data_IF_830656507024
#
_entry.id   IF_830656507024
#
_cell.length_a   1.000
_cell.length_b   1.000
_cell.length_c   1.000
_cell.angle_alpha   90.00
_cell.angle_beta   90.00
_cell.angle_gamma   90.00
#
_symmetry.space_group_name_H-M   'P 1'
#
loop_
_entity.id
_entity.type
_entity.pdbx_description
1 polymer ?
#
# COMPACT_ATOMS: atom_id res chain seq x y z
N UNK A 1 5.21 -5.63 8.41
CA UNK A 1 4.94 -4.18 8.76
C UNK A 1 6.05 -3.22 10.08
N UNK A 2 6.85 -4.42 10.61
CA UNK A 2 7.47 -3.61 12.08
C UNK A 2 8.10 -2.52 11.17
N UNK A 3 9.39 -2.71 10.35
CA UNK A 3 9.78 -1.92 9.28
C UNK A 3 9.21 -0.78 8.33
N UNK A 4 8.14 -0.99 7.98
CA UNK A 4 7.19 -0.31 7.06
C UNK A 4 6.46 0.66 7.97
N UNK A 5 5.89 0.57 9.20
CA UNK A 5 5.69 1.62 9.88
C UNK A 5 6.44 2.29 10.46
N UNK A 6 7.92 1.92 10.70
CA UNK A 6 8.80 3.38 10.70
C UNK A 6 9.09 3.49 9.40
N UNK A 7 9.71 3.21 7.87
CA UNK A 7 9.54 3.88 7.14
C UNK A 7 8.18 4.95 6.74
N UNK A 8 7.08 4.66 7.40
CA UNK A 8 6.02 5.48 7.38
C UNK A 8 5.64 7.00 8.33
N UNK A 9 6.76 6.48 9.49
CA UNK A 9 7.25 7.60 9.97
C UNK A 9 8.41 8.54 9.78
N UNK A 10 9.21 7.69 8.80
CA UNK A 10 10.60 8.59 8.17
C UNK A 10 9.92 9.41 6.89
N UNK A 11 9.23 9.07 6.51
CA UNK A 11 7.97 9.99 5.26
C UNK A 11 7.44 10.45 5.57
N UNK A 12 6.23 10.63 6.61
CA UNK A 12 5.67 11.44 7.61
C UNK A 12 6.32 12.92 7.84
N UNK A 13 7.90 12.15 8.85
CA UNK A 13 8.42 13.38 9.14
C UNK A 13 9.11 13.96 8.36
N UNK A 14 9.60 13.29 6.91
CA UNK A 14 10.70 13.76 5.75
C UNK A 14 9.64 14.77 4.56
N UNK A 15 8.04 14.25 4.71
CA UNK A 15 7.21 15.24 4.50
C UNK A 15 7.06 16.43 4.79
N UNK A 16 6.60 16.14 5.81
CA UNK A 16 6.32 17.59 7.09
C UNK A 16 7.62 18.96 7.08
N UNK A 17 8.58 17.62 6.90
CA UNK A 17 9.98 18.85 6.82
C UNK A 17 10.37 19.38 5.60
N UNK A 18 9.89 18.63 4.44
CA UNK A 18 9.81 19.50 3.40
C UNK A 18 8.96 20.30 2.86
N UNK A 19 7.92 20.21 3.44
CA UNK A 19 6.41 20.96 3.03
C UNK A 19 6.49 22.18 3.97
N UNK A 20 7.09 22.46 5.26
CA UNK A 20 7.06 23.20 6.25
C UNK A 20 8.26 24.52 5.97
N UNK A 21 9.38 23.59 5.54
CA UNK A 21 10.63 24.34 5.43
C UNK A 21 11.10 24.66 3.96
N UNK A 22 11.18 24.06 3.02
CA UNK A 22 11.58 23.93 1.56
C UNK A 22 9.89 24.37 0.91
N UNK A 23 8.98 24.14 1.28
CA UNK A 23 7.76 24.59 0.44
C UNK A 23 6.84 25.60 0.50
N UNK A 24 7.42 26.16 2.02
CA UNK A 24 6.75 27.18 2.76
C UNK A 24 5.50 27.21 3.23
N UNK A 25 4.53 26.13 3.18
CA UNK A 25 3.20 25.60 3.16
C UNK A 25 3.24 25.44 4.89
N UNK A 26 3.10 26.89 5.58
CA UNK A 26 3.51 26.60 6.80
C UNK A 26 1.66 27.00 7.45
N UNK A 27 0.85 26.86 6.74
CA UNK A 27 -0.56 26.89 7.03
C UNK A 27 -1.24 26.18 8.17
N UNK A 28 -2.60 26.59 8.74
CA UNK A 28 -2.97 26.15 10.04
C UNK A 28 -3.04 24.60 10.27
N UNK A 29 -3.02 23.61 9.00
CA UNK A 29 -2.93 22.40 8.94
C UNK A 29 -1.45 21.61 9.22
N UNK A 30 -0.68 22.82 8.63
CA UNK A 30 0.97 22.07 9.11
C UNK A 30 1.38 22.27 10.59
N UNK A 31 0.80 23.02 10.94
CA UNK A 31 0.57 23.30 12.88
C UNK A 31 -0.15 22.05 13.51
N UNK A 32 -1.36 21.78 12.87
CA UNK A 32 -2.26 20.55 13.81
C UNK A 32 -1.56 19.07 13.20
N UNK A 33 -0.82 18.68 12.18
CA UNK A 33 -0.33 17.74 12.18
C UNK A 33 0.72 17.90 12.93
N UNK A 34 1.90 18.82 13.34
CA UNK A 34 2.55 18.75 14.39
C UNK A 34 2.33 18.92 15.50
N UNK A 35 0.94 19.51 15.84
CA UNK A 35 0.95 19.15 17.01
C UNK A 35 -0.05 17.56 17.23
N UNK A 36 -0.23 17.27 16.15
CA UNK A 36 -0.94 15.80 16.39
C UNK A 36 0.01 15.01 16.75
N UNK A 37 1.36 15.00 16.21
CA UNK A 37 2.40 14.12 16.29
C UNK A 37 2.89 13.84 17.43
N UNK A 38 2.94 15.52 17.86
CA UNK A 38 3.40 15.25 19.32
C UNK A 38 2.69 14.92 20.56
N UNK A 39 1.44 15.19 20.36
CA UNK A 39 0.01 14.67 21.40
C UNK A 39 0.83 13.00 21.03
N UNK A 40 0.50 12.39 19.71
CA UNK A 40 0.56 11.13 19.98
C UNK A 40 1.82 10.60 20.24
N UNK A 41 3.28 11.25 20.43
CA UNK A 41 4.27 10.65 20.86
C UNK A 41 4.40 10.55 22.55
N UNK A 42 3.48 11.96 22.87
CA UNK A 42 3.41 12.50 24.28
C UNK A 42 2.41 11.34 25.16
N UNK A 43 1.18 11.09 24.31
CA UNK A 43 0.65 9.73 24.80
C UNK A 43 1.13 8.38 24.28
N UNK A 44 1.44 8.22 24.27
CA UNK A 44 2.11 6.56 23.71
C UNK A 44 3.16 6.33 24.67
N UNK A 45 4.22 7.63 24.37
CA UNK A 45 5.53 7.45 25.96
C UNK A 45 4.63 7.21 27.03
N UNK A 46 3.58 7.72 27.24
CA UNK A 46 3.05 8.02 28.85
C UNK A 46 2.46 6.10 28.59
N UNK A 47 1.98 5.81 27.62
CA UNK A 47 1.33 4.32 27.81
C UNK A 47 2.30 3.58 28.00
N UNK A 48 3.52 3.65 27.29
CA UNK A 48 5.09 2.50 27.63
C UNK A 48 5.16 2.75 28.73
N UNK A 49 5.06 4.00 29.63
CA UNK A 49 5.67 4.43 31.03
C UNK A 49 4.95 3.31 32.03
N UNK A 50 3.25 3.15 31.20
CA UNK A 50 2.09 2.91 32.21
C UNK A 50 2.61 1.34 32.46
N UNK A 51 3.43 0.64 31.70
CA UNK A 51 3.55 -0.69 31.83
C UNK A 51 4.52 -1.23 32.69
N UNK A 52 4.99 -0.24 33.29
CA UNK A 52 5.52 -0.61 34.89
C UNK A 52 6.89 -0.89 34.65
N UNK A 53 7.41 -2.05 33.76
CA UNK A 53 8.88 -2.75 33.49
C UNK A 53 8.81 -2.17 32.04
N UNK A 54 10.69 -2.37 31.71
CA UNK A 54 11.07 -1.72 30.37
C UNK A 54 10.89 -3.34 29.53
N UNK A 55 10.67 -4.13 29.99
CA UNK A 55 10.37 -5.67 29.37
C UNK A 55 8.88 -5.40 28.80
N UNK A 56 8.01 -5.40 29.75
CA UNK A 56 6.87 -5.25 29.28
C UNK A 56 6.49 -4.19 28.42
N UNK A 57 6.91 -3.14 28.17
CA UNK A 57 6.99 -1.76 27.49
C UNK A 57 7.32 -2.04 26.53
N UNK A 58 8.72 -2.77 26.14
CA UNK A 58 9.51 -3.60 25.29
C UNK A 58 8.61 -4.30 24.58
N UNK A 59 7.65 -5.06 25.09
CA UNK A 59 6.92 -6.33 24.11
C UNK A 59 5.41 -5.47 23.68
N UNK A 60 5.21 -4.74 24.39
CA UNK A 60 4.10 -4.13 23.89
C UNK A 60 3.95 -2.96 22.97
N UNK A 61 5.14 -2.36 22.72
CA UNK A 61 5.98 -1.74 22.00
C UNK A 61 6.06 -2.62 20.72
N UNK A 62 6.99 -3.72 20.80
CA UNK A 62 7.11 -4.35 19.25
C UNK A 62 5.71 -5.53 19.06
N UNK A 63 4.55 -5.47 19.93
CA UNK A 63 3.50 -6.30 19.54
C UNK A 63 2.47 -5.48 18.81
N UNK A 64 2.29 -4.05 19.29
CA UNK A 64 1.72 -2.98 18.64
C UNK A 64 2.21 -2.41 17.07
N UNK A 65 3.41 -3.08 16.76
CA UNK A 65 3.95 -2.78 15.92
C UNK A 65 3.85 -4.05 14.87
N UNK A 66 3.44 -5.42 15.10
CA UNK A 66 3.44 -6.26 14.18
C UNK A 66 1.79 -6.87 14.52
N UNK A 67 0.88 -6.47 14.92
CA UNK A 67 -0.66 -6.89 14.86
C UNK A 67 -1.32 -5.85 13.81
N UNK A 68 -0.83 -4.49 13.46
CA UNK A 68 -1.39 -4.05 12.36
C UNK A 68 -0.99 -5.21 10.44
N UNK A 69 0.15 -5.41 10.78
CA UNK A 69 0.86 -5.99 9.23
C UNK A 69 0.18 -7.23 8.69
N UNK A 70 -0.53 -8.11 9.02
CA UNK A 70 -1.49 -8.50 8.27
C UNK A 70 -2.70 -7.78 7.72
N UNK A 71 -3.19 -7.27 8.01
CA UNK A 71 -4.27 -6.14 7.37
C UNK A 71 -3.38 -5.21 5.89
N UNK A 72 -2.01 -4.79 6.71
CA UNK A 72 -1.33 -4.00 5.41
C UNK A 72 -0.64 -4.97 4.49
N UNK A 73 -0.47 -6.50 4.71
CA UNK A 73 -0.15 -7.19 4.03
C UNK A 73 -1.45 -7.67 2.55
N UNK A 74 -2.68 -7.94 3.48
CA UNK A 74 -3.66 -7.58 2.57
C UNK A 74 -4.21 -6.66 1.91
N UNK A 75 -3.83 -5.47 2.10
CA UNK A 75 -4.07 -4.12 1.19
C UNK A 75 -3.28 -4.28 0.06
N UNK A 76 -1.87 -4.21 0.08
CA UNK A 76 -0.95 -4.37 -0.55
C UNK A 76 -1.19 -5.62 -1.68
N UNK A 77 -1.27 -6.41 -0.97
CA UNK A 77 -1.23 -8.06 -1.93
C UNK A 77 -2.78 -7.49 -3.25
N UNK A 78 -3.31 -6.72 -2.79
CA UNK A 78 -4.61 -6.50 -3.18
C UNK A 78 -4.54 -5.30 -4.65
N UNK A 79 -3.29 -4.75 -4.70
CA UNK A 79 -3.24 -3.00 -5.30
C UNK A 79 -1.81 -3.65 -5.94
N UNK A 80 -0.68 -3.89 -5.57
CA UNK A 80 0.40 -3.94 -5.97
C UNK A 80 1.53 -4.25 -6.84
N UNK A 81 0.46 -5.92 -7.32
CA UNK A 81 0.45 -6.39 -8.25
C UNK A 81 0.12 -6.36 -9.57
N UNK A 82 -0.90 -5.06 -9.64
CA UNK A 82 -1.88 -4.80 -10.58
C UNK A 82 -1.50 -3.53 -11.77
N UNK A 83 -1.70 -2.83 -12.40
CA UNK A 83 -1.49 -1.73 -13.35
C UNK A 83 -1.99 -0.70 -12.72
N UNK A 84 -0.72 -0.09 -12.94
CA UNK A 84 -1.49 1.46 -12.20
C UNK A 84 -1.39 2.45 -13.88
N UNK A 85 -1.58 2.05 -14.81
CA UNK A 85 -1.56 2.81 -16.13
C UNK A 85 -3.23 3.77 -15.97
N UNK A 86 -3.02 5.20 -16.51
CA UNK A 86 -4.18 5.31 -16.60
C UNK A 86 -4.62 5.50 -18.33
N UNK A 87 -5.62 4.69 -18.54
CA UNK A 87 -6.27 4.76 -19.97
C UNK A 87 -6.88 5.94 -20.64
N UNK A 88 -7.15 6.90 -19.40
CA UNK A 88 -7.92 8.34 -19.56
C UNK A 88 -9.00 7.87 -19.65
N UNK A 89 -9.87 8.93 -20.35
CA UNK A 89 -11.66 8.65 -19.77
C UNK A 89 -12.39 7.04 -20.65
N UNK A 90 -11.50 6.87 -21.79
CA UNK A 90 -12.55 5.58 -22.54
C UNK A 90 -12.42 4.25 -21.77
N UNK A 91 -11.73 4.22 -20.54
CA UNK A 91 -11.87 3.24 -19.72
C UNK A 91 -12.83 3.13 -19.15
N UNK A 92 -13.96 1.71 -19.08
CA UNK A 92 -15.09 2.08 -18.28
C UNK A 92 -14.62 1.59 -16.23
N UNK A 93 -15.36 2.31 -16.23
CA UNK A 93 -14.54 2.14 -14.16
C UNK A 93 -15.19 0.57 -13.64
N UNK A 94 -15.62 -0.02 -14.74
CA UNK A 94 -15.66 -1.34 -14.16
C UNK A 94 -14.16 -1.95 -14.37
N UNK A 95 -14.02 -1.69 -15.78
CA UNK A 95 -12.52 -2.33 -16.62
C UNK A 95 -11.24 -2.09 -15.56
N UNK A 96 -11.30 -0.15 -15.01
CA UNK A 96 -10.42 0.39 -14.34
C UNK A 96 -10.19 -0.78 -12.88
N UNK A 97 -11.22 -0.70 -12.51
CA UNK A 97 -11.59 -1.53 -11.09
C UNK A 97 -10.90 -2.89 -10.71
N UNK A 98 -11.17 -3.57 -12.36
CA UNK A 98 -10.73 -5.25 -12.50
C UNK A 98 -9.51 -5.13 -12.96
N UNK A 99 -8.53 -4.14 -13.56
CA UNK A 99 -7.69 -3.99 -13.99
C UNK A 99 -6.49 -3.33 -12.70
N UNK A 100 -6.99 -2.56 -12.20
CA UNK A 100 -6.06 -1.97 -10.67
C UNK A 100 -6.33 -2.43 -9.51
N UNK A 101 -6.68 -3.82 -9.67
CA UNK A 101 -7.35 -4.39 -8.10
C UNK A 101 -7.47 -5.82 -8.17
N UNK A 102 -6.55 -6.85 -7.42
CA UNK A 102 -7.27 -8.36 -7.28
C UNK A 102 -7.60 -8.70 -5.98
N UNK A 103 -8.21 -9.62 -5.84
CA UNK A 103 -9.11 -10.45 -5.34
C UNK A 103 -8.52 -11.71 -4.29
N UNK A 104 -8.35 -11.87 -2.98
CA UNK A 104 -7.17 -12.70 -2.42
C UNK A 104 -8.19 -14.05 -2.13
N UNK A 105 -8.30 -15.34 -3.00
CA UNK A 105 -8.72 -16.65 -2.62
C UNK A 105 -8.80 -16.71 -1.38
N UNK A 106 -9.98 -16.98 -0.35
CA UNK A 106 -9.97 -17.45 1.19
C UNK A 106 -11.09 -18.52 1.62
N UNK A 107 -10.45 -19.58 1.76
CA UNK A 107 -11.87 -20.30 1.96
C UNK A 107 -12.74 -19.28 3.47
N UNK A 108 -14.09 -19.47 3.29
CA UNK A 108 -15.49 -18.75 4.10
C UNK A 108 -14.76 -18.97 5.59
N UNK A 109 -14.65 -20.31 5.70
CA UNK A 109 -13.87 -20.15 7.54
C UNK A 109 -12.88 -18.95 8.22
N UNK A 110 -12.37 -18.78 6.81
CA UNK A 110 -11.29 -17.61 6.95
C UNK A 110 -11.32 -16.26 6.49
N UNK A 111 -12.99 -16.17 6.03
CA UNK A 111 -13.31 -15.16 5.57
C UNK A 111 -12.86 -13.60 7.00
N UNK A 112 -13.58 -14.35 7.70
CA UNK A 112 -13.85 -13.65 9.40
C UNK A 112 -12.42 -12.65 9.70
N UNK A 113 -11.39 -13.18 9.40
CA UNK A 113 -9.65 -13.18 10.02
C UNK A 113 -9.28 -12.35 8.58
N UNK A 114 -9.90 -12.03 7.70
CA UNK A 114 -9.61 -11.17 6.35
C UNK A 114 -10.81 -10.37 6.74
N UNK A 115 -11.54 -9.83 7.15
CA UNK A 115 -12.04 -8.55 7.85
C UNK A 115 -13.33 -8.27 5.97
N UNK A 116 -13.38 -9.03 5.56
CA UNK A 116 -14.05 -8.46 3.90
C UNK A 116 -13.27 -7.98 3.39
N UNK A 117 -11.68 -7.66 3.36
CA UNK A 117 -10.98 -7.05 2.99
C UNK A 117 -10.21 -7.93 1.54
N UNK A 118 -10.86 -9.42 1.84
CA UNK A 118 -10.23 -10.41 0.56
C UNK A 118 -10.76 -9.65 -1.04
N UNK A 119 -12.20 -9.20 -1.06
CA UNK A 119 -13.19 -9.05 -1.82
C UNK A 119 -12.72 -7.17 -2.29
N UNK A 120 -11.36 -6.58 -2.46
CA UNK A 120 -11.20 -5.06 -3.11
C UNK A 120 -12.02 -4.88 -3.77
N UNK A 121 -12.29 -6.20 -5.13
CA UNK A 121 -12.59 -5.31 -6.50
C UNK A 121 -13.88 -4.96 -6.68
N UNK A 122 -14.73 -6.06 -5.41
CA UNK A 122 -16.38 -5.47 -5.30
C UNK A 122 -16.82 -4.59 -4.24
N UNK A 123 -15.43 -4.47 -3.18
CA UNK A 123 -15.68 -3.44 -2.79
C UNK A 123 -15.23 -1.95 -3.18
N UNK A 124 -14.78 -2.10 -4.48
CA UNK A 124 -14.05 -0.71 -5.13
C UNK A 124 -15.49 -0.22 -6.13
N UNK A 125 -16.09 -1.55 -6.47
CA UNK A 125 -17.16 -1.52 -7.51
C UNK A 125 -18.68 -0.75 -6.53
N UNK A 126 -18.92 -1.47 -5.30
CA UNK A 126 -20.02 -1.26 -4.66
C UNK A 126 -19.72 -0.58 -3.56
N UNK A 127 -18.56 0.87 -2.62
CA UNK A 127 -18.41 0.97 -1.62
C UNK A 127 -19.26 1.07 -0.26
N UNK A 128 -20.53 1.21 -0.62
CA UNK A 128 -21.28 1.02 -0.25
C UNK A 128 -22.50 -0.43 0.13
N UNK A 129 -21.70 -1.13 -0.03
CA UNK A 129 -22.27 -2.68 -0.17
C UNK A 129 -21.88 -3.24 1.38
N UNK A 130 -22.81 -3.65 2.26
CA UNK A 130 -22.45 -4.36 3.62
C UNK A 130 -21.92 -5.27 3.25
N UNK A 131 -20.59 -5.21 3.96
CA UNK A 131 -19.45 -6.97 4.09
C UNK A 131 -19.86 -7.82 4.05
N UNK A 132 -20.95 -8.01 4.45
CA UNK A 132 -21.81 -9.97 4.24
C UNK A 132 -22.61 -10.02 2.75
N UNK A 133 -22.52 -8.98 2.34
CA UNK A 133 -23.19 -9.28 0.86
C UNK A 133 -21.88 -9.08 -0.01
N UNK A 134 -20.66 -8.51 0.23
CA UNK A 134 -19.78 -8.56 -0.44
C UNK A 134 -19.34 -10.04 -1.52
N UNK A 135 -19.40 -11.39 -0.52
CA UNK A 135 -19.42 -12.63 -1.33
C UNK A 135 -20.02 -12.41 -2.32
N UNK A 136 -21.72 -12.12 -2.19
CA UNK A 136 -22.38 -12.09 -3.30
C UNK A 136 -22.55 -11.58 -4.34
N UNK A 137 -22.10 -10.58 -4.10
CA UNK A 137 -21.71 -9.54 -5.35
C UNK A 137 -20.51 -9.54 -6.20
N UNK A 138 -19.55 -10.54 -5.24
CA UNK A 138 -18.10 -10.74 -6.07
C UNK A 138 -18.70 -11.73 -6.98
N UNK A 139 -19.77 -12.56 -6.71
CA UNK A 139 -19.59 -14.16 -7.62
C UNK A 139 -20.56 -13.10 -8.68
N UNK A 140 -21.32 -11.86 -8.81
CA UNK A 140 -22.09 -11.56 -9.67
C UNK A 140 -21.48 -11.16 -10.79
N UNK A 141 -20.25 -9.95 -10.21
CA UNK A 141 -19.17 -9.19 -10.91
C UNK A 141 -17.85 -10.27 -11.92
N UNK A 142 -17.66 -11.53 -10.96
CA UNK A 142 -16.92 -12.57 -11.74
C UNK A 142 -17.56 -13.05 -13.08
N UNK A 143 -18.94 -13.57 -13.41
CA UNK A 143 -20.08 -13.55 -13.71
C UNK A 143 -20.13 -12.83 -15.22
N UNK A 144 -20.19 -11.70 -15.30
CA UNK A 144 -20.45 -10.30 -15.54
C UNK A 144 -19.22 -10.09 -16.35
N UNK A 145 -18.29 -10.41 -15.83
CA UNK A 145 -16.50 -9.87 -15.96
C UNK A 145 -16.19 -10.92 -17.25
N UNK A 146 -16.22 -12.30 -17.45
CA UNK A 146 -16.32 -13.25 -17.91
C UNK A 146 -17.42 -12.99 -19.03
N UNK A 147 -18.66 -12.86 -18.70
CA UNK A 147 -19.18 -12.22 -20.28
C UNK A 147 -19.06 -11.40 -21.19
N UNK A 148 -18.37 -10.33 -20.56
CA UNK A 148 -17.59 -9.26 -21.05
C UNK A 148 -16.14 -9.38 -22.00
N UNK A 149 -15.71 -10.70 -21.41
CA UNK A 149 -14.19 -11.04 -21.58
C UNK A 149 -13.23 -10.51 -20.80
N UNK A 150 -13.62 -10.09 -20.14
CA UNK A 150 -12.82 -9.22 -18.33
C UNK A 150 -11.82 -10.35 -17.87
N UNK A 151 -10.23 -9.86 -17.62
CA UNK A 151 -10.01 -10.82 -16.60
C UNK A 151 -10.50 -9.66 -14.88
N UNK A 152 -10.73 -11.19 -14.26
CA UNK A 152 -10.77 -11.01 -13.09
C UNK A 152 -9.66 -11.94 -12.04
N UNK A 153 -8.83 -10.72 -11.67
CA UNK A 153 -7.56 -11.16 -10.84
C UNK A 153 -8.31 -11.96 -9.99
N UNK A 154 -7.87 -13.20 -9.00
CA UNK A 154 -7.76 -13.44 -7.90
C UNK A 154 -6.66 -14.52 -7.88
N UNK A 155 -5.93 -14.55 -6.61
CA UNK A 155 -4.77 -15.05 -6.05
C UNK A 155 -5.00 -15.21 -5.32
N UNK A 156 -4.17 -17.24 -4.94
CA UNK A 156 -3.84 -17.95 -3.17
C UNK A 156 -3.22 -16.75 -2.44
N UNK A 157 -3.56 -16.95 -1.03
CA UNK A 157 -2.87 -15.50 -0.33
C UNK A 157 -1.17 -15.69 -0.56
N UNK A 158 -0.52 -17.31 -0.97
CA UNK A 158 0.82 -17.45 -0.73
C UNK A 158 1.33 -17.01 -2.48
N UNK A 159 0.28 -17.11 -3.12
CA UNK A 159 0.62 -17.05 -4.86
C UNK A 159 0.61 -15.20 -4.60
N UNK A 160 -0.39 -15.15 -4.53
CA UNK A 160 -0.57 -13.32 -4.61
C UNK A 160 1.01 -12.64 -3.89
N UNK A 161 1.30 -13.17 -2.95
CA UNK A 161 3.19 -12.74 -2.22
C UNK A 161 3.98 -12.84 -3.03
N UNK A 162 3.81 -13.46 -3.57
CA UNK A 162 5.26 -14.39 -4.80
C UNK A 162 5.23 -13.15 -5.81
N UNK A 163 3.95 -12.93 -6.18
CA UNK A 163 3.67 -11.81 -7.10
C UNK A 163 4.73 -10.75 -6.91
N UNK A 164 3.27 -9.95 -5.78
CA UNK A 164 4.34 -8.86 -5.30
C UNK A 164 5.76 -9.16 -5.11
N UNK A 165 6.62 -9.72 -4.61
CA UNK A 165 7.56 -10.13 -4.41
C UNK A 165 8.48 -9.94 -6.28
N UNK A 166 7.45 -10.84 -6.93
CA UNK A 166 8.39 -10.54 -8.75
C UNK A 166 8.31 -9.21 -8.96
N UNK A 167 7.06 -8.70 -8.98
CA UNK A 167 7.19 -7.19 -9.78
C UNK A 167 7.90 -6.26 -8.78
N UNK A 168 8.14 -6.73 -7.49
CA UNK A 168 9.04 -5.46 -7.13
C UNK A 168 10.78 -6.21 -7.69
N UNK A 169 11.09 -7.52 -7.56
CA UNK A 169 12.75 -7.57 -8.21
C UNK A 169 12.18 -6.89 -9.80
N UNK A 170 11.05 -7.31 -10.40
CA UNK A 170 11.24 -6.34 -12.22
C UNK A 170 11.58 -5.55 -11.85
N UNK A 171 10.75 -4.69 -11.30
CA UNK A 171 10.95 -3.03 -11.06
C UNK A 171 12.48 -2.53 -10.26
N UNK A 172 13.08 -3.58 -9.30
CA UNK A 172 14.61 -3.25 -8.99
C UNK A 172 15.59 -3.95 -10.32
N UNK A 173 15.56 -4.38 -11.18
CA UNK A 173 16.35 -4.91 -12.21
C UNK A 173 15.90 -3.73 -13.23
N UNK A 174 14.75 -3.31 -13.67
CA UNK A 174 14.51 -1.73 -14.25
C UNK A 174 15.28 -0.59 -13.73
N UNK A 175 15.45 -0.33 -12.94
CA UNK A 175 15.93 0.76 -11.83
C UNK A 175 17.79 0.42 -12.13
N UNK A 176 18.15 -0.81 -12.24
CA UNK A 176 19.52 -1.25 -12.46
C UNK A 176 19.79 -0.67 -13.74
N UNK A 177 19.10 -1.33 -14.54
CA UNK A 177 19.20 -0.76 -15.79
C UNK A 177 18.86 0.94 -16.77
N UNK A 178 18.31 1.46 -15.75
CA UNK A 178 18.12 3.23 -16.28
C UNK A 178 19.60 3.63 -15.47
N UNK A 179 20.07 3.48 -14.35
CA UNK A 179 21.31 3.80 -13.45
C UNK A 179 22.01 3.49 -14.44
N UNK A 180 22.45 2.20 -15.00
CA UNK A 180 23.51 1.49 -16.30
C UNK A 180 23.62 2.83 -17.06
N UNK A 181 22.10 2.96 -17.66
CA UNK A 181 22.16 4.48 -18.90
C UNK A 181 22.66 5.73 -18.28
N UNK A 182 21.57 6.18 -17.46
CA UNK A 182 22.28 7.53 -17.08
C UNK A 182 23.83 7.79 -16.76
N UNK A 183 24.16 6.54 -16.18
CA UNK A 183 25.66 6.60 -16.10
C UNK A 183 26.56 6.75 -17.48
N UNK A 184 26.02 5.76 -18.24
CA UNK A 184 26.60 5.65 -19.82
C UNK A 184 26.67 7.22 -20.80
N UNK A 185 24.96 7.69 -19.64
CA UNK A 185 24.90 9.35 -20.63
C UNK A 185 26.22 10.38 -19.92
N UNK A 186 25.79 10.45 -18.72
CA UNK A 186 26.82 11.03 -17.92
C UNK A 186 27.99 11.27 -18.04
N UNK A 187 28.86 9.92 -18.70
CA UNK A 187 30.34 10.01 -19.09
C UNK A 187 30.07 10.10 -20.51
N UNK A 188 29.55 9.80 -21.06
CA UNK A 188 29.52 10.66 -22.71
C UNK A 188 29.77 12.20 -22.71
N UNK A 189 28.62 12.67 -21.66
CA UNK A 189 28.15 14.28 -21.78
C UNK A 189 29.83 14.93 -21.72
N UNK A 190 30.37 14.26 -20.54
CA UNK A 190 31.75 14.32 -19.77
C UNK A 190 33.00 14.36 -20.87
N UNK A 191 32.70 13.47 -21.84
CA UNK A 191 33.72 13.13 -22.64
C UNK A 191 33.30 13.99 -24.10
N UNK A 192 32.38 14.86 -24.18
CA UNK A 192 32.20 14.73 -25.16
C UNK A 192 31.97 16.54 -25.44
N UNK A 193 32.45 17.24 -23.87
CA UNK A 193 32.64 18.69 -23.83
C UNK A 193 34.29 18.51 -24.55
N UNK A 194 35.07 18.12 -25.04
CA UNK A 194 36.60 18.21 -25.26
C UNK A 194 36.56 18.50 -27.19
N UNK A 195 35.88 19.47 -27.56
CA UNK A 195 36.04 19.95 -28.65
C UNK A 195 36.17 21.23 -29.12
#
# INVERSE_FOLDING_TARGET
MSLARFNLYANSYGFLIKSGIFQGRRGWTWWLEVVGIAFYWTWYINVLKGCGDFKTGLAYFLISHIVPSPLHVQIVLSHFSRSTEDLGPTESFLARQLRTTTDVICPPHLAFFHGGLHLQVTHHLFPRLPRHNLAAASQIVKRYAAEQGLEYAEFGFAAGNRQVIGVLADVASQVGVVGMVAKSEVEKAVRGEGH
#
